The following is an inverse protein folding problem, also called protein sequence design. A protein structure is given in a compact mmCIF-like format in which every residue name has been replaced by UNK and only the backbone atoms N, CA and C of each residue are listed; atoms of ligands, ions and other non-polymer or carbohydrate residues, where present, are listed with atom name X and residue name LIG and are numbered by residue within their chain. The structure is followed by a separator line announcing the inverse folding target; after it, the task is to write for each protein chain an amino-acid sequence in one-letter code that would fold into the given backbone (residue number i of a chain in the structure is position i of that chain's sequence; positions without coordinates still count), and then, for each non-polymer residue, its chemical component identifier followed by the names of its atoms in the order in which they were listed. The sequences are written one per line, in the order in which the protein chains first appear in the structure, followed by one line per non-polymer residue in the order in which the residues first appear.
data_IF_286213469868
#
_entry.id   IF_286213469868
#
_cell.length_a   1.000
_cell.length_b   1.000
_cell.length_c   1.000
_cell.angle_alpha   90.00
_cell.angle_beta   90.00
_cell.angle_gamma   90.00
#
_symmetry.space_group_name_H-M   'P 1'
#
loop_
_entity.id
_entity.type
_entity.pdbx_description
1 polymer ?
#
# COMPACT_ATOMS: atom_id res chain seq x y z
N UNK A 1 12.61 -23.61 16.08
CA UNK A 1 12.94 -21.74 15.44
C UNK A 1 11.82 -20.89 15.95
N UNK A 2 12.39 -19.78 16.31
CA UNK A 2 11.72 -18.57 16.42
C UNK A 2 11.85 -17.19 15.92
N UNK A 3 10.93 -17.03 15.15
CA UNK A 3 11.56 -15.41 14.19
C UNK A 3 10.92 -14.56 15.13
N UNK A 4 11.36 -13.16 15.09
CA UNK A 4 11.00 -12.01 15.71
C UNK A 4 10.72 -11.12 14.38
N UNK A 5 9.06 -10.79 14.63
CA UNK A 5 8.52 -9.95 13.12
C UNK A 5 8.66 -8.26 13.62
N UNK A 6 9.20 -7.42 13.43
CA UNK A 6 8.88 -5.96 14.01
C UNK A 6 7.81 -5.39 12.63
N UNK A 7 7.35 -5.05 13.50
CA UNK A 7 5.63 -3.94 12.77
C UNK A 7 4.74 -4.81 12.76
N UNK A 8 3.28 -4.88 12.71
CA UNK A 8 2.01 -4.96 13.15
C UNK A 8 0.99 -4.57 12.02
N UNK A 9 1.62 -3.65 11.17
CA UNK A 9 1.37 -3.43 9.69
C UNK A 9 0.43 -4.83 8.94
N UNK A 10 0.25 -4.25 7.70
CA UNK A 10 -0.03 -5.46 6.74
C UNK A 10 0.94 -6.50 6.35
N UNK A 11 1.83 -5.87 6.41
CA UNK A 11 3.39 -7.23 5.57
C UNK A 11 3.43 -7.82 7.26
N UNK A 12 3.49 -7.34 8.03
CA UNK A 12 4.09 -7.80 9.07
C UNK A 12 3.22 -9.27 9.98
N UNK A 13 1.78 -8.78 9.76
CA UNK A 13 0.76 -9.51 10.05
C UNK A 13 0.43 -10.57 9.50
N UNK A 14 0.86 -10.80 8.07
CA UNK A 14 0.79 -11.38 6.65
C UNK A 14 2.22 -12.98 6.89
N UNK A 15 3.41 -11.82 7.36
CA UNK A 15 4.41 -12.42 7.55
C UNK A 15 4.50 -13.62 8.69
N UNK A 16 3.84 -12.52 9.95
CA UNK A 16 3.55 -13.66 11.26
C UNK A 16 2.50 -14.80 10.94
N UNK A 17 1.46 -14.74 9.90
CA UNK A 17 0.75 -15.95 9.62
C UNK A 17 1.30 -16.88 8.65
N UNK A 18 2.02 -16.26 7.76
CA UNK A 18 2.88 -17.23 6.86
C UNK A 18 4.04 -17.94 7.70
N UNK A 19 4.88 -17.42 8.63
CA UNK A 19 5.61 -18.10 9.58
C UNK A 19 5.16 -19.36 10.75
N UNK A 20 3.72 -18.80 10.74
CA UNK A 20 2.46 -19.91 11.77
C UNK A 20 2.43 -20.90 10.45
N UNK A 21 2.17 -21.16 9.54
CA UNK A 21 1.80 -21.68 8.51
C UNK A 21 2.93 -22.80 8.00
N UNK A 22 4.34 -21.99 8.08
CA UNK A 22 5.29 -22.93 7.90
C UNK A 22 6.18 -23.37 9.23
N UNK A 23 5.55 -23.36 10.47
CA UNK A 23 5.36 -24.51 11.76
C UNK A 23 6.52 -23.42 12.45
N UNK A 24 6.87 -22.03 12.23
CA UNK A 24 7.65 -21.60 12.97
C UNK A 24 7.30 -20.65 14.01
N UNK A 25 7.33 -20.47 15.35
CA UNK A 25 7.01 -19.76 16.85
C UNK A 25 7.57 -18.44 15.69
N UNK A 26 6.91 -17.18 16.44
CA UNK A 26 7.30 -15.95 16.22
C UNK A 26 6.21 -14.86 16.99
N UNK A 27 7.28 -13.48 17.38
CA UNK A 27 6.50 -12.61 18.38
C UNK A 27 6.45 -11.63 17.44
N UNK A 28 5.52 -11.44 17.22
CA UNK A 28 5.36 -9.62 16.62
C UNK A 28 5.66 -8.19 17.83
N UNK A 29 6.34 -7.42 17.28
CA UNK A 29 6.44 -6.57 17.99
C UNK A 29 5.90 -5.04 17.26
N UNK A 30 5.54 -4.06 17.74
CA UNK A 30 5.18 -2.58 17.30
C UNK A 30 5.10 -1.68 17.81
N UNK A 31 5.15 -0.50 17.33
CA UNK A 31 6.10 0.41 18.32
C UNK A 31 4.89 1.15 18.56
N UNK A 32 4.18 1.48 18.04
CA UNK A 32 2.95 2.38 19.02
C UNK A 32 2.42 1.39 19.96
N UNK A 33 1.52 2.26 20.81
CA UNK A 33 1.10 1.50 22.28
C UNK A 33 -0.10 0.93 21.79
N UNK A 34 -0.78 1.45 20.82
CA UNK A 34 -2.04 1.19 20.08
C UNK A 34 -2.00 1.03 18.62
N UNK A 35 -2.86 0.44 18.13
CA UNK A 35 -2.70 0.78 16.17
C UNK A 35 -3.85 1.83 16.60
N UNK A 36 -3.36 2.70 16.07
CA UNK A 36 -5.24 3.59 15.35
C UNK A 36 -4.86 3.82 13.75
N UNK A 37 -6.27 4.26 13.16
CA UNK A 37 -6.73 3.74 11.91
C UNK A 37 -5.76 5.06 11.30
N UNK A 38 -4.59 4.78 10.60
CA UNK A 38 -3.93 5.76 9.76
C UNK A 38 -3.57 5.14 8.89
N UNK A 39 -4.29 6.75 7.33
CA UNK A 39 -5.01 5.93 6.32
C UNK A 39 -6.29 5.61 6.06
N UNK A 40 -6.77 6.17 4.88
CA UNK A 40 -8.42 5.97 4.80
C UNK A 40 -8.85 4.65 4.26
N UNK A 41 -7.77 4.12 2.76
CA UNK A 41 -8.45 2.78 2.89
C UNK A 41 -7.23 2.22 1.67
N UNK A 42 -7.22 1.06 1.10
CA UNK A 42 -6.25 0.75 0.42
C UNK A 42 -6.90 -0.12 -0.63
N UNK A 43 -6.54 -0.12 -2.00
CA UNK A 43 -7.21 -0.94 -3.01
C UNK A 43 -5.74 -2.42 -2.48
N UNK A 44 -7.11 -3.59 -2.79
CA UNK A 44 -6.64 -5.01 -2.93
C UNK A 44 -6.79 -5.27 -3.82
N UNK A 45 -5.86 -5.16 -4.71
CA UNK A 45 -5.76 -6.25 -6.15
C UNK A 45 -5.86 -7.47 -6.46
N UNK A 46 -6.42 -8.29 -7.42
CA UNK A 46 -6.50 -9.88 -7.39
C UNK A 46 -5.37 -10.65 -6.77
N UNK A 47 -3.72 -10.45 -7.21
CA UNK A 47 -2.65 -10.64 -6.59
C UNK A 47 -2.94 -10.69 -4.71
N UNK A 48 -3.39 -9.56 -4.28
CA UNK A 48 -3.01 -9.05 -2.64
C UNK A 48 -4.28 -10.25 -2.10
N UNK A 49 -5.45 -10.15 -3.04
CA UNK A 49 -6.59 -11.06 -2.37
C UNK A 49 -6.09 -12.61 -2.31
N UNK A 50 -5.44 -13.32 -3.69
CA UNK A 50 -4.49 -14.43 -3.85
C UNK A 50 -4.33 -14.50 -2.68
N UNK A 51 -3.25 -14.05 -2.45
CA UNK A 51 -2.22 -14.35 -0.99
C UNK A 51 -2.88 -14.23 0.37
N UNK A 52 -3.82 -13.04 0.36
CA UNK A 52 -4.73 -13.01 1.97
C UNK A 52 -5.94 -14.29 1.58
N UNK A 53 -6.43 -15.35 0.41
CA UNK A 53 -6.66 -16.34 0.51
C UNK A 53 -6.09 -17.56 1.06
N UNK A 54 -4.35 -17.62 -0.03
CA UNK A 54 -3.38 -18.63 0.69
C UNK A 54 -3.14 -18.54 2.24
N UNK A 55 -2.95 -16.95 2.85
CA UNK A 55 -2.48 -17.28 4.64
C UNK A 55 -3.73 -17.65 5.31
N UNK A 56 -5.12 -17.48 4.64
CA UNK A 56 -6.42 -18.14 5.03
C UNK A 56 -7.11 -17.08 6.09
N UNK A 57 -6.59 -15.95 5.27
CA UNK A 57 -7.37 -14.64 5.51
C UNK A 57 -8.83 -14.33 4.68
N UNK A 58 -8.83 -14.92 3.83
CA UNK A 58 -9.93 -14.68 2.21
C UNK A 58 -11.24 -14.09 3.26
N UNK A 59 -11.83 -14.60 4.05
CA UNK A 59 -13.50 -13.88 4.94
C UNK A 59 -12.79 -12.75 5.00
N UNK A 60 -11.99 -12.06 5.41
CA UNK A 60 -11.83 -10.63 5.66
C UNK A 60 -12.06 -9.74 4.80
N UNK A 61 -11.10 -10.01 3.15
CA UNK A 61 -11.05 -9.65 2.15
C UNK A 61 -13.04 -9.63 1.37
N UNK A 62 -13.54 -10.63 1.74
CA UNK A 62 -14.91 -11.04 1.17
C UNK A 62 -16.00 -9.79 1.99
N UNK A 63 -15.82 -9.91 3.06
CA UNK A 63 -16.85 -9.36 4.01
C UNK A 63 -16.33 -7.78 4.12
N UNK A 64 -14.86 -7.35 4.26
CA UNK A 64 -14.72 -5.76 4.08
C UNK A 64 -14.02 -5.68 2.59
N UNK A 65 -14.25 -5.41 1.86
CA UNK A 65 -14.19 -5.59 0.02
C UNK A 65 -14.83 -4.89 -0.62
N UNK A 66 -14.54 -3.74 -0.97
CA UNK A 66 -15.79 -2.58 -1.46
C UNK A 66 -16.04 -3.34 -3.11
N UNK A 67 -17.19 -3.22 -3.65
CA UNK A 67 -17.46 -3.71 -4.81
C UNK A 67 -17.43 -3.08 -6.00
N UNK A 68 -16.24 -2.57 -6.25
CA UNK A 68 -15.59 -1.77 -7.41
C UNK A 68 -15.05 -2.94 -8.97
N UNK A 69 -16.28 -2.53 -9.39
CA UNK A 69 -16.66 -3.09 -10.65
C UNK A 69 -16.87 -2.59 -11.92
N UNK A 70 -16.18 -1.50 -11.92
CA UNK A 70 -16.01 -0.51 -13.18
C UNK A 70 -14.75 0.66 -12.66
N UNK A 71 -14.57 0.66 -13.69
CA UNK A 71 -12.99 2.05 -13.73
C UNK A 71 -13.74 3.36 -14.58
N UNK A 72 -13.64 4.35 -14.57
CA UNK A 72 -13.94 5.84 -15.13
C UNK A 72 -12.76 6.75 -15.14
N UNK A 73 -12.41 7.50 -15.90
CA UNK A 73 -12.02 8.61 -15.88
C UNK A 73 -12.58 9.68 -16.33
N UNK A 74 -12.32 11.17 -16.26
CA UNK A 74 -13.23 12.30 -16.15
C UNK A 74 -12.78 13.67 -16.79
N UNK A 75 -12.51 14.09 -17.19
CA UNK A 75 -12.57 15.89 -17.39
C UNK A 75 -12.89 16.19 -16.28
N UNK A 76 -11.73 17.19 -15.71
CA UNK A 76 -11.52 17.97 -14.20
C UNK A 76 -12.75 19.04 -14.41
N UNK A 77 -12.96 19.54 -15.60
CA UNK A 77 -13.39 20.61 -15.50
C UNK A 77 -15.35 20.60 -15.67
N UNK A 78 -15.63 19.76 -16.62
CA UNK A 78 -17.18 19.49 -16.69
C UNK A 78 -17.41 18.24 -16.31
N UNK A 79 -16.82 16.96 -16.03
CA UNK A 79 -17.24 15.91 -15.22
C UNK A 79 -16.98 14.92 -16.06
N UNK A 80 -17.05 15.30 -17.66
CA UNK A 80 -17.51 14.45 -19.07
C UNK A 80 -16.71 13.18 -18.87
N UNK A 81 -17.17 12.12 -19.50
CA UNK A 81 -16.42 10.78 -19.01
C UNK A 81 -15.08 10.83 -20.71
N UNK A 82 -13.88 10.40 -19.77
CA UNK A 82 -13.10 10.34 -20.71
C UNK A 82 -13.19 8.92 -21.83
N UNK A 83 -12.93 8.17 -20.33
CA UNK A 83 -12.79 6.88 -21.11
C UNK A 83 -14.39 5.88 -19.56
N UNK A 84 -14.61 4.44 -19.45
CA UNK A 84 -15.89 4.00 -18.55
C UNK A 84 -15.34 2.56 -19.26
N UNK A 85 -14.85 1.71 -18.09
CA UNK A 85 -15.04 0.11 -18.97
C UNK A 85 -15.05 -0.91 -17.34
N UNK A 86 -15.37 -1.92 -17.95
CA UNK A 86 -16.08 -3.16 -16.64
C UNK A 86 -14.43 -3.72 -16.46
N UNK A 87 -14.45 -4.06 -15.44
CA UNK A 87 -13.40 -4.90 -14.49
C UNK A 87 -13.54 -6.37 -14.69
N UNK A 88 -14.93 -6.69 -15.41
CA UNK A 88 -15.16 -8.28 -15.66
C UNK A 88 -13.86 -8.83 -16.46
N UNK A 89 -13.33 -8.41 -17.30
CA UNK A 89 -12.01 -9.18 -18.19
C UNK A 89 -10.77 -8.96 -17.06
N UNK A 90 -10.23 -8.35 -15.95
CA UNK A 90 -9.55 -8.11 -15.50
C UNK A 90 -9.78 -9.30 -14.65
N UNK A 91 -10.93 -9.45 -13.59
CA UNK A 91 -11.78 -10.80 -12.97
C UNK A 91 -11.76 -12.20 -14.04
N UNK A 92 -11.68 -12.14 -15.21
CA UNK A 92 -11.61 -14.16 -15.84
C UNK A 92 -10.03 -13.85 -15.62
N UNK A 93 -9.19 -13.10 -15.93
CA UNK A 93 -7.77 -13.06 -16.28
C UNK A 93 -7.00 -13.36 -15.32
N UNK A 94 -7.63 -13.08 -14.02
CA UNK A 94 -6.76 -12.99 -12.77
C UNK A 94 -7.18 -14.30 -11.70
N UNK A 95 -8.39 -14.39 -11.92
CA UNK A 95 -9.14 -15.24 -11.19
C UNK A 95 -9.59 -14.52 -9.66
N UNK A 96 -9.92 -13.20 -9.53
CA UNK A 96 -10.10 -12.17 -8.41
C UNK A 96 -10.30 -11.28 -9.13
N UNK A 97 -11.43 -10.37 -7.82
CA UNK A 97 -12.07 -8.89 -8.07
C UNK A 97 -10.79 -8.20 -7.32
N UNK A 98 -10.51 -6.81 -7.77
CA UNK A 98 -9.63 -5.97 -6.65
C UNK A 98 -11.23 -5.63 -5.69
N UNK A 99 -10.43 -5.32 -5.03
CA UNK A 99 -10.99 -4.72 -3.16
C UNK A 99 -10.64 -3.89 -3.02
N UNK A 100 -10.80 -2.45 -2.55
CA UNK A 100 -10.32 -1.66 -2.45
C UNK A 100 -11.39 -1.36 -0.50
N UNK A 101 -10.62 -1.79 0.65
CA UNK A 101 -10.90 -1.92 1.80
C UNK A 101 -10.71 -0.83 2.57
N UNK A 102 -11.26 -0.31 3.46
CA UNK A 102 -10.63 0.75 4.52
C UNK A 102 -9.47 0.14 5.67
N UNK A 103 -8.59 0.94 5.39
CA UNK A 103 -6.98 -0.04 6.03
C UNK A 103 -7.17 0.03 7.19
N UNK A 104 -7.89 0.52 8.30
CA UNK A 104 -8.15 0.73 9.92
C UNK A 104 -9.26 -1.03 10.10
N UNK A 105 -9.85 -1.22 9.00
CA UNK A 105 -10.73 -2.41 9.15
C UNK A 105 -10.18 -3.46 8.79
N UNK A 106 -9.44 -3.44 7.54
CA UNK A 106 -8.35 -4.80 7.39
C UNK A 106 -7.44 -4.78 8.60
N UNK A 107 -6.70 -3.83 8.63
CA UNK A 107 -5.41 -4.06 9.80
C UNK A 107 -5.95 -4.69 11.46
N UNK A 108 -7.11 -4.11 11.67
CA UNK A 108 -8.13 -4.34 12.71
C UNK A 108 -8.36 -5.91 12.74
N UNK A 109 -8.98 -6.59 11.67
CA UNK A 109 -9.42 -7.64 11.09
C UNK A 109 -8.20 -9.20 11.00
N UNK A 110 -7.03 -8.37 10.71
CA UNK A 110 -5.61 -9.33 10.56
C UNK A 110 -5.28 -9.11 11.97
N UNK A 111 -5.01 -8.41 12.47
CA UNK A 111 -4.65 -8.09 13.91
C UNK A 111 -6.01 -9.48 14.90
N UNK A 112 -6.76 -8.81 14.66
CA UNK A 112 -7.84 -10.19 15.44
C UNK A 112 -7.79 -11.38 14.93
N UNK A 113 -7.33 -11.87 13.92
CA UNK A 113 -7.19 -13.56 13.15
C UNK A 113 -5.61 -13.50 14.22
N UNK A 114 -4.69 -13.22 13.65
CA UNK A 114 -3.24 -13.13 14.03
C UNK A 114 -3.28 -13.62 16.02
N UNK A 115 -4.35 -12.56 16.45
CA UNK A 115 -4.25 -13.02 18.11
C UNK A 115 -3.73 -11.39 18.72
N UNK A 116 -3.99 -10.32 19.25
CA UNK A 116 -4.16 -9.20 19.67
C UNK A 116 -2.70 -9.11 20.83
N UNK A 117 -3.22 -10.50 21.69
CA UNK A 117 -2.44 -11.26 22.73
C UNK A 117 -1.29 -11.54 22.46
N UNK A 118 -0.93 -11.64 21.52
CA UNK A 118 0.39 -11.71 20.80
C UNK A 118 1.24 -10.69 19.89
N UNK A 119 1.25 -9.52 20.07
CA UNK A 119 1.89 -8.54 19.57
C UNK A 119 1.74 -7.94 20.76
N UNK A 120 3.74 -7.39 20.75
CA UNK A 120 4.45 -6.67 21.87
C UNK A 120 4.04 -5.39 21.56
N UNK A 121 3.12 -4.30 21.96
CA UNK A 121 2.89 -3.11 22.00
C UNK A 121 4.09 -2.10 22.58
N UNK A 122 4.34 -1.05 22.22
CA UNK A 122 5.33 0.03 22.41
C UNK A 122 6.83 -0.59 22.31
N UNK A 123 6.90 -1.30 21.19
CA UNK A 123 8.19 -1.50 21.23
C UNK A 123 8.55 -1.10 20.07
N UNK A 124 9.68 0.14 20.22
CA UNK A 124 10.47 0.49 18.97
C UNK A 124 11.35 0.26 19.02
N UNK A 125 12.19 -0.04 17.50
CA UNK A 125 13.42 -0.64 17.75
C UNK A 125 14.70 0.99 18.20
N UNK A 126 15.18 -0.03 18.51
CA UNK A 126 16.87 1.38 18.85
C UNK A 126 17.98 0.68 18.08
N UNK A 127 18.06 -0.81 18.28
CA UNK A 127 19.54 -1.43 18.06
C UNK A 127 18.80 -3.22 17.43
N UNK A 128 19.45 -3.23 15.81
CA UNK A 128 19.64 -4.79 15.78
C UNK A 128 20.92 -5.24 16.18
N UNK A 129 21.50 -6.46 16.40
CA UNK A 129 23.14 -7.38 16.50
C UNK A 129 22.76 -8.68 16.04
N UNK A 130 23.21 -9.23 15.21
CA UNK A 130 23.35 -10.64 14.74
C UNK A 130 25.05 -11.60 15.70
N UNK A 131 24.40 -12.31 16.51
CA UNK A 131 26.12 -13.49 16.60
C UNK A 131 25.82 -14.66 16.44
N UNK A 132 26.75 -15.60 17.17
CA UNK A 132 26.57 -17.06 16.32
C UNK A 132 25.06 -17.78 17.73
N UNK A 133 24.37 -17.08 18.72
CA UNK A 133 23.41 -17.55 19.25
C UNK A 133 22.01 -16.78 18.58
N UNK A 134 22.03 -16.20 17.02
CA UNK A 134 21.09 -15.90 16.98
C UNK A 134 20.67 -13.82 16.61
N UNK A 135 19.61 -13.57 16.60
CA UNK A 135 19.47 -12.07 15.84
C UNK A 135 19.03 -11.51 17.40
N UNK A 136 19.07 -10.48 18.23
CA UNK A 136 19.12 -9.36 18.89
C UNK A 136 18.44 -7.91 18.55
N UNK A 137 17.55 -7.93 19.39
CA UNK A 137 16.74 -6.57 19.07
C UNK A 137 16.72 -5.86 20.19
N UNK A 138 17.53 -4.43 20.37
CA UNK A 138 16.89 -3.84 21.69
C UNK A 138 16.14 -2.66 21.08
N UNK A 139 15.22 -2.73 22.21
CA UNK A 139 14.11 -1.43 21.98
C UNK A 139 14.10 -0.40 22.98
N UNK A 140 13.50 0.76 22.17
CA UNK A 140 14.07 2.06 23.10
C UNK A 140 13.75 2.40 24.53
N UNK A 141 12.63 1.53 25.09
CA UNK A 141 12.60 0.90 26.52
C UNK A 141 13.23 0.26 26.89
N UNK A 142 14.68 -0.05 26.38
CA UNK A 142 15.77 -0.41 27.67
C UNK A 142 15.90 -2.21 27.47
N UNK A 143 14.69 -3.08 26.83
CA UNK A 143 13.67 -4.41 26.93
C UNK A 143 14.74 -5.04 25.46
N UNK A 144 15.05 -6.35 25.73
CA UNK A 144 15.81 -7.06 24.36
C UNK A 144 14.65 -8.10 24.17
N UNK A 145 14.72 -8.55 22.87
CA UNK A 145 14.01 -9.70 22.50
C UNK A 145 15.32 -10.39 21.35
N UNK A 146 15.28 -11.81 21.46
CA UNK A 146 16.55 -13.08 20.79
C UNK A 146 15.62 -13.86 19.97
N UNK A 147 15.88 -14.28 18.54
CA UNK A 147 15.70 -15.18 17.66
C UNK A 147 16.13 -15.62 17.03
N UNK A 148 15.82 -16.70 16.20
CA UNK A 148 17.31 -17.01 15.39
C UNK A 148 17.18 -16.45 14.55
N UNK A 149 16.06 -15.38 13.90
CA UNK A 149 16.18 -14.85 12.74
C UNK A 149 14.95 -13.18 13.02
N UNK A 150 15.16 -12.27 11.89
CA UNK A 150 14.14 -11.34 12.12
C UNK A 150 13.69 -10.65 10.86
N UNK A 151 12.24 -10.72 10.89
CA UNK A 151 11.62 -9.76 9.69
C UNK A 151 11.10 -8.48 10.02
N UNK A 152 11.77 -7.71 9.44
CA UNK A 152 12.00 -6.05 9.51
C UNK A 152 10.55 -5.83 8.55
N UNK A 153 9.09 -5.88 9.09
CA UNK A 153 8.27 -5.01 8.06
C UNK A 153 7.80 -3.48 9.16
N UNK A 154 8.60 -3.15 9.53
CA UNK A 154 8.46 -1.82 10.38
C UNK A 154 8.28 -0.43 9.67
N UNK A 155 8.19 -0.67 8.22
CA UNK A 155 7.19 0.14 7.04
C UNK A 155 7.90 0.98 6.84
N UNK A 156 7.77 2.34 5.99
CA UNK A 156 8.64 3.37 5.23
C UNK A 156 9.59 4.06 5.90
N UNK A 157 9.53 4.08 7.37
CA UNK A 157 10.78 4.73 8.17
C UNK A 157 11.67 3.61 9.04
N UNK A 158 11.83 2.47 8.40
CA UNK A 158 12.30 1.43 9.39
C UNK A 158 13.66 1.75 9.64
N UNK A 159 13.78 1.21 11.17
CA UNK A 159 14.41 1.56 12.02
C UNK A 159 15.49 0.68 11.61
N UNK A 160 15.32 -0.67 11.23
CA UNK A 160 16.23 -1.74 10.97
C UNK A 160 16.81 -2.13 9.58
N UNK A 161 16.64 -1.08 8.43
CA UNK A 161 16.69 -1.10 7.01
C UNK A 161 18.18 -0.66 7.03
N UNK A 162 18.59 0.43 8.02
CA UNK A 162 20.06 0.86 8.11
C UNK A 162 21.20 -0.12 8.46
N UNK A 163 20.51 -1.55 9.18
CA UNK A 163 21.14 -2.63 9.71
C UNK A 163 21.20 -3.90 8.35
N UNK A 164 20.28 -3.66 7.25
CA UNK A 164 20.40 -4.77 6.21
C UNK A 164 21.22 -3.96 5.44
N UNK A 165 21.24 -3.04 5.11
CA UNK A 165 21.57 -1.93 3.97
C UNK A 165 23.37 -1.65 4.19
N UNK A 166 23.78 -1.38 5.54
CA UNK A 166 24.75 -0.78 5.90
C UNK A 166 24.81 0.88 5.76
N UNK A 167 23.61 1.54 5.37
CA UNK A 167 23.39 3.25 5.30
C UNK A 167 22.29 3.18 5.34
N UNK A 168 21.67 4.60 6.04
CA UNK A 168 20.53 5.23 5.08
C UNK A 168 19.76 5.47 4.00
N UNK A 169 18.99 5.02 3.31
CA UNK A 169 18.48 5.48 2.17
C UNK A 169 17.72 7.02 2.02
N UNK A 170 17.96 7.72 1.58
CA UNK A 170 17.29 8.70 1.27
C UNK A 170 15.43 8.77 0.79
N UNK A 171 14.79 9.34 1.56
CA UNK A 171 13.34 9.06 1.05
C UNK A 171 12.96 10.47 0.11
N UNK A 172 12.80 9.93 -1.01
CA UNK A 172 12.53 10.83 -2.39
C UNK A 172 11.28 11.24 -2.37
N UNK A 173 10.85 12.22 -2.16
CA UNK A 173 9.46 13.56 -2.45
C UNK A 173 8.94 13.12 -3.74
N UNK A 174 7.81 12.63 -3.86
CA UNK A 174 7.43 12.60 -5.60
C UNK A 174 6.80 13.61 -5.92
N UNK A 175 6.62 14.73 -5.33
CA UNK A 175 6.52 16.05 -5.68
C UNK A 175 4.51 16.44 -5.62
N UNK A 176 4.15 15.55 -4.83
CA UNK A 176 2.29 16.09 -4.44
C UNK A 176 2.37 15.40 -3.10
N UNK A 177 1.19 16.36 -2.86
CA UNK A 177 0.52 15.86 -1.78
C UNK A 177 -1.06 15.11 -1.93
N UNK A 178 -1.11 14.41 -1.14
CA UNK A 178 -2.43 13.48 -0.97
C UNK A 178 -3.50 13.72 0.07
N UNK A 179 -4.58 14.63 0.26
CA UNK A 179 -5.60 14.18 1.56
C UNK A 179 -6.74 13.24 1.00
N UNK A 180 -6.45 12.42 1.72
CA UNK A 180 -7.58 11.14 1.70
C UNK A 180 -8.49 11.15 2.80
N UNK A 181 -9.58 10.21 2.83
CA UNK A 181 -10.24 10.27 3.77
C UNK A 181 -11.66 8.97 3.21
N UNK A 182 -13.07 8.94 4.38
CA UNK A 182 -13.91 8.45 3.55
C UNK A 182 -15.21 8.98 3.80
N UNK A 183 -16.14 8.98 2.76
CA UNK A 183 -16.98 9.63 2.74
C UNK A 183 -18.21 8.83 2.58
N UNK A 184 -19.51 8.78 2.94
CA UNK A 184 -20.47 8.61 2.53
C UNK A 184 -21.06 8.34 1.00
N UNK A 185 -21.28 7.27 0.42
CA UNK A 185 -22.04 7.07 -1.25
C UNK A 185 -22.83 8.34 -1.32
N UNK A 186 -22.48 9.15 -2.06
CA UNK A 186 -23.60 9.85 -2.79
C UNK A 186 -23.36 9.70 -4.53
N UNK A 187 -24.37 9.26 -4.70
CA UNK A 187 -24.32 8.90 -6.46
C UNK A 187 -24.33 10.40 -6.71
N UNK A 188 -24.55 11.77 -6.51
CA UNK A 188 -24.34 13.06 -7.51
C UNK A 188 -23.17 13.09 -7.62
N UNK A 189 -22.26 12.62 -6.69
CA UNK A 189 -20.13 12.67 -6.81
C UNK A 189 -19.98 11.30 -7.77
N UNK A 190 -20.19 10.24 -7.59
CA UNK A 190 -20.16 9.23 -8.29
C UNK A 190 -21.05 8.23 -8.17
N UNK A 191 -21.27 7.10 -9.03
CA UNK A 191 -21.77 5.69 -8.95
C UNK A 191 -21.24 4.77 -8.45
N UNK A 192 -22.09 4.03 -7.19
CA UNK A 192 -21.89 3.42 -6.10
C UNK A 192 -20.96 2.33 -6.50
N UNK A 193 -20.80 1.61 -7.55
CA UNK A 193 -19.85 0.42 -8.10
C UNK A 193 -18.42 0.92 -8.87
N UNK A 194 -18.58 2.20 -9.12
CA UNK A 194 -17.28 2.23 -9.84
C UNK A 194 -16.18 3.69 -9.22
N UNK A 195 -14.59 3.01 -9.70
CA UNK A 195 -13.69 3.47 -9.64
C UNK A 195 -13.87 5.08 -10.28
N UNK A 196 -14.02 5.91 -9.58
CA UNK A 196 -14.19 7.18 -10.27
C UNK A 196 -13.57 8.50 -10.00
N UNK A 197 -12.46 8.67 -11.22
CA UNK A 197 -10.90 9.50 -11.48
C UNK A 197 -11.32 10.67 -12.02
N UNK A 198 -11.11 12.00 -11.66
CA UNK A 198 -11.34 13.23 -11.99
C UNK A 198 -9.50 13.67 -12.32
N UNK A 199 -9.37 14.10 -13.47
CA UNK A 199 -7.75 14.46 -13.97
C UNK A 199 -8.04 15.62 -14.54
N UNK A 200 -6.62 16.24 -14.28
CA UNK A 200 -6.89 18.26 -15.31
C UNK A 200 -5.66 18.53 -14.45
N UNK A 201 -5.17 19.07 -15.22
CA UNK A 201 -4.11 20.28 -15.01
C UNK A 201 -2.92 19.95 -13.67
N UNK A 202 -2.09 18.34 -14.03
CA UNK A 202 -1.65 17.18 -13.11
C UNK A 202 -1.61 16.60 -12.12
N UNK A 203 -3.16 17.41 -12.24
CA UNK A 203 -3.95 16.72 -10.17
C UNK A 203 -4.66 15.98 -10.97
N UNK A 204 -5.47 15.27 -9.94
CA UNK A 204 -6.50 14.16 -9.51
C UNK A 204 -7.24 14.08 -8.37
N UNK A 205 -8.19 14.17 -8.57
CA UNK A 205 -9.39 13.55 -7.84
C UNK A 205 -10.39 12.33 -7.76
N UNK A 206 -10.27 11.60 -6.88
CA UNK A 206 -10.28 9.86 -6.84
C UNK A 206 -11.33 9.20 -5.67
N UNK A 207 -12.29 8.63 -6.28
CA UNK A 207 -13.26 7.93 -5.32
C UNK A 207 -13.49 6.84 -5.81
N UNK A 208 -13.50 5.50 -4.45
CA UNK A 208 -13.15 4.00 -4.46
C UNK A 208 -14.67 3.80 -3.67
N UNK A 209 -15.44 2.94 -4.29
CA UNK A 209 -16.27 2.32 -3.42
C UNK A 209 -15.91 1.17 -2.43
N UNK A 210 -15.58 1.66 -0.91
CA UNK A 210 -15.80 0.56 0.11
C UNK A 210 -17.08 0.10 0.46
N UNK A 211 -16.46 -0.99 1.73
CA UNK A 211 -17.78 -1.67 2.40
C UNK A 211 -18.53 -0.08 3.41
N UNK A 212 -19.60 -0.58 3.80
CA UNK A 212 -20.41 -0.16 4.55
C UNK A 212 -20.89 1.18 4.07
N UNK A 213 -20.96 1.42 2.18
CA UNK A 213 -21.61 2.29 2.11
C UNK A 213 -21.01 3.75 1.88
N UNK A 214 -19.62 3.33 1.75
CA UNK A 214 -18.94 4.53 1.76
C UNK A 214 -17.81 4.92 0.68
N UNK A 215 -17.74 6.02 0.13
CA UNK A 215 -16.11 5.76 -0.72
C UNK A 215 -15.26 6.02 -0.34
N UNK A 216 -14.15 5.60 -0.41
CA UNK A 216 -12.55 6.68 -0.28
C UNK A 216 -12.43 7.25 -1.08
N UNK A 217 -12.05 8.79 -0.70
CA UNK A 217 -11.24 9.60 -1.77
C UNK A 217 -10.15 9.86 -1.31
N UNK A 218 -9.62 10.68 -2.77
CA UNK A 218 -8.59 11.07 -2.72
C UNK A 218 -8.43 12.17 -3.75
N UNK A 219 -7.27 13.32 -3.37
CA UNK A 219 -7.27 14.21 -4.20
C UNK A 219 -5.52 14.71 -4.28
N UNK A 220 -4.93 14.65 -5.23
CA UNK A 220 -3.60 15.17 -5.16
C UNK A 220 -3.50 15.80 -6.22
N UNK A 221 -2.30 17.34 -5.18
CA UNK A 221 -2.13 18.33 -5.50
C UNK A 221 -0.52 18.08 -5.69
N UNK A 222 0.22 18.62 -7.03
CA UNK A 222 1.48 18.73 -7.19
C UNK A 222 1.62 20.15 -5.56
N UNK A 223 2.41 19.83 -5.07
CA UNK A 223 2.90 20.96 -3.83
C UNK A 223 4.34 20.54 -3.66
N UNK A 224 4.97 21.85 -3.02
CA UNK A 224 6.55 21.39 -2.55
C UNK A 224 6.83 21.23 -1.37
N UNK A 225 7.08 20.39 -0.80
CA UNK A 225 7.35 19.55 0.60
C UNK A 225 7.81 20.59 1.82
N UNK A 226 7.00 20.10 3.14
CA UNK A 226 7.32 20.65 4.09
C UNK A 226 6.63 21.64 4.42
N UNK A 227 5.12 22.04 3.55
CA UNK A 227 4.06 23.35 3.36
C UNK A 227 3.18 22.65 4.77
N UNK A 228 3.11 23.50 5.82
CA UNK A 228 2.09 23.47 7.17
C UNK A 228 1.00 23.01 6.66
N UNK A 229 0.09 22.33 7.37
CA UNK A 229 -1.15 22.09 7.60
C UNK A 229 -1.49 22.49 8.72
N UNK A 230 -2.87 23.65 7.75
CA UNK A 230 -4.11 23.78 8.78
C UNK A 230 -5.42 22.90 8.56
N UNK A 231 -5.77 22.35 9.55
CA UNK A 231 -6.77 21.86 9.41
C UNK A 231 -8.25 22.86 8.67
N UNK A 232 -8.26 23.55 9.65
CA UNK A 232 -8.93 24.91 9.61
C UNK A 232 -9.75 25.33 8.56
N UNK A 233 -8.42 25.21 7.63
CA UNK A 233 -8.30 26.14 6.06
C UNK A 233 -8.73 24.54 5.28
N UNK A 234 -8.67 23.37 5.41
CA UNK A 234 -8.23 22.03 4.78
C UNK A 234 -9.68 22.44 3.57
N UNK A 235 -10.91 22.94 3.56
CA UNK A 235 -12.26 23.01 2.97
C UNK A 235 -11.88 24.21 1.95
N UNK A 236 -11.18 25.04 2.26
CA UNK A 236 -10.69 26.25 1.82
C UNK A 236 -10.10 25.90 0.86
N UNK A 237 -8.78 25.52 1.31
CA UNK A 237 -7.62 25.35 0.54
C UNK A 237 -7.83 24.35 -0.66
N UNK A 238 -8.68 23.40 -0.27
CA UNK A 238 -9.08 22.27 -1.77
C UNK A 238 -9.70 22.66 -2.44
N UNK A 239 -10.44 24.05 -2.08
CA UNK A 239 -11.60 24.31 -3.21
C UNK A 239 -10.68 25.37 -3.79
N UNK A 240 -9.84 25.75 -3.10
CA UNK A 240 -8.92 26.69 -3.98
C UNK A 240 -7.75 26.01 -4.94
N UNK A 241 -7.62 25.17 -4.71
CA UNK A 241 -6.48 24.05 -5.32
C UNK A 241 -7.19 23.60 -6.70
N UNK A 242 -8.91 23.62 -6.17
CA UNK A 242 -9.94 22.67 -7.36
C UNK A 242 -10.99 23.92 -8.12
N UNK A 243 -10.59 24.81 -8.24
CA UNK A 243 -11.04 26.15 -8.37
C UNK A 243 -12.03 25.62 -9.93
N UNK A 244 -13.06 25.71 -10.44
CA UNK A 244 -13.64 25.22 -11.55
C UNK A 244 -13.40 23.85 -11.77
N UNK A 245 -13.15 22.80 -11.21
CA UNK A 245 -13.59 21.42 -11.38
C UNK A 245 -14.81 21.13 -11.18
N UNK A 246 -15.49 20.23 -12.04
CA UNK A 246 -16.29 19.51 -11.87
C UNK A 246 -17.03 19.70 -10.95
N UNK A 247 -18.99 20.02 -10.48
CA UNK A 247 -19.72 20.20 -9.51
C UNK A 247 -19.59 18.64 -8.70
N UNK A 248 -19.59 17.50 -9.42
CA UNK A 248 -19.16 16.29 -8.05
C UNK A 248 -17.91 16.64 -7.38
N UNK A 249 -16.45 17.22 -7.54
CA UNK A 249 -15.62 17.56 -7.06
C UNK A 249 -15.74 18.39 -5.66
N UNK A 250 -16.63 19.82 -6.18
CA UNK A 250 -16.88 20.77 -4.98
C UNK A 250 -17.93 20.15 -4.15
N UNK A 251 -19.02 18.76 -4.65
CA UNK A 251 -19.55 18.49 -3.90
C UNK A 251 -19.01 17.63 -3.03
N UNK A 252 -17.82 16.97 -3.34
CA UNK A 252 -17.18 16.22 -2.70
C UNK A 252 -16.04 16.79 -1.44
N UNK A 253 -15.94 17.93 -1.87
CA UNK A 253 -15.00 18.91 -0.72
C UNK A 253 -16.09 19.51 0.26
N UNK A 254 -17.08 19.78 -0.24
CA UNK A 254 -18.08 20.01 0.60
C UNK A 254 -18.90 19.04 1.81
N UNK A 255 -18.70 17.75 1.61
CA UNK A 255 -18.68 17.04 2.00
C UNK A 255 -17.93 16.22 2.99
N UNK A 256 -16.59 16.32 2.83
CA UNK A 256 -15.64 15.36 3.69
C UNK A 256 -15.36 16.13 4.83
N UNK A 257 -14.91 15.64 6.02
CA UNK A 257 -14.80 16.19 7.57
C UNK A 257 -13.23 16.30 7.41
N UNK A 258 -13.09 17.39 7.62
CA UNK A 258 -11.21 18.02 8.06
C UNK A 258 -10.54 16.78 9.79
N UNK A 259 -11.37 16.68 10.29
CA UNK A 259 -10.95 15.94 11.14
C UNK A 259 -10.57 14.67 11.16
N UNK A 260 -11.09 13.71 9.94
CA UNK A 260 -11.06 12.41 9.70
C UNK A 260 -9.81 12.44 8.44
N UNK A 261 -9.78 13.41 7.30
CA UNK A 261 -9.11 13.71 6.30
C UNK A 261 -7.94 13.76 6.80
N UNK A 262 -7.05 12.62 6.23
CA UNK A 262 -5.32 12.78 6.74
C UNK A 262 -4.60 13.33 5.41
N UNK A 263 -3.91 14.13 5.51
CA UNK A 263 -2.72 14.54 4.50
C UNK A 263 -1.26 14.15 4.76
N UNK A 264 -1.02 13.84 3.33
CA UNK A 264 0.51 12.59 3.51
C UNK A 264 0.84 13.20 2.01
N UNK A 265 2.31 13.62 2.31
CA UNK A 265 3.33 13.94 1.51
C UNK A 265 3.86 12.63 1.22
N UNK A 266 3.68 12.63 -0.60
CA UNK A 266 3.99 11.09 -1.12
C UNK A 266 5.65 11.18 -1.27
N UNK A 267 5.89 9.92 -0.48
CA UNK A 267 7.49 9.66 -1.04
C UNK A 267 8.02 8.31 -1.75
N UNK A 268 8.68 7.74 -1.91
CA UNK A 268 9.30 7.02 -2.34
C UNK A 268 10.86 6.25 -2.27
N UNK A 269 11.35 5.16 -1.57
CA UNK A 269 13.09 5.22 -1.57
C UNK A 269 13.30 5.00 -3.07
N UNK A 270 14.61 4.92 -3.36
CA UNK A 270 15.20 4.42 -4.35
C UNK A 270 15.27 2.52 -3.68
N UNK A 271 14.84 2.00 -5.43
CA UNK A 271 15.48 0.69 -4.84
C UNK A 271 16.82 -0.09 -4.59
N UNK A 272 17.00 -0.61 -3.78
CA UNK A 272 18.12 -1.17 -3.66
C UNK A 272 18.51 -2.79 -3.84
N UNK A 273 19.70 -3.11 -4.21
CA UNK A 273 19.86 -4.68 -4.64
C UNK A 273 19.45 -5.72 -2.98
N UNK A 274 19.82 -5.61 -2.09
CA UNK A 274 19.56 -6.53 -1.03
C UNK A 274 18.40 -6.41 -0.07
N UNK A 275 17.96 -7.40 0.11
CA UNK A 275 17.03 -7.43 0.90
C UNK A 275 17.12 -7.93 2.50
N UNK A 276 18.24 -9.03 2.52
CA UNK A 276 18.44 -9.57 3.53
C UNK A 276 20.25 -9.24 3.56
N UNK A 277 20.30 -9.48 5.05
CA UNK A 277 21.51 -9.76 5.72
C UNK A 277 21.83 -10.86 7.27
N UNK A 278 22.61 -11.40 6.60
CA UNK A 278 22.99 -12.15 7.98
C UNK A 278 21.14 -13.08 8.10
N UNK A 279 20.77 -13.19 9.27
CA UNK A 279 19.45 -13.49 9.31
C UNK A 279 18.65 -12.72 9.46
N UNK A 280 18.32 -11.50 9.25
CA UNK A 280 17.81 -10.42 8.97
C UNK A 280 16.79 -9.71 7.31
N UNK A 281 15.71 -10.31 7.17
CA UNK A 281 15.37 -9.78 6.18
C UNK A 281 14.15 -8.70 6.29
N UNK A 282 14.42 -7.62 5.14
CA UNK A 282 13.37 -6.98 4.93
C UNK A 282 11.89 -6.92 4.40
N UNK A 283 11.29 -6.97 4.63
CA UNK A 283 9.69 -7.04 4.13
C UNK A 283 8.93 -5.63 4.00
N UNK A 284 7.96 -5.59 3.22
CA UNK A 284 7.09 -4.77 2.69
C UNK A 284 7.59 -3.34 2.69
N UNK A 285 6.95 -2.27 3.06
CA UNK A 285 7.81 -0.79 2.81
C UNK A 285 9.02 -0.53 3.61
N UNK A 286 9.26 -1.49 4.49
CA UNK A 286 10.36 -1.73 5.05
C UNK A 286 11.97 -2.14 3.81
N UNK A 287 11.08 -2.63 3.05
CA UNK A 287 12.12 -3.02 1.44
C UNK A 287 11.79 -2.25 0.53
N UNK A 288 10.43 -1.61 -0.02
CA UNK A 288 10.35 -1.29 -1.01
C UNK A 288 8.95 -0.38 -0.98
N UNK A 289 9.32 1.20 -0.02
CA UNK A 289 8.41 1.94 0.35
C UNK A 289 7.96 2.39 -1.72
N UNK A 290 6.64 3.05 -2.33
CA UNK A 290 6.60 3.12 -3.19
C UNK A 290 5.49 4.19 -2.92
N UNK A 291 5.38 5.06 -3.89
CA UNK A 291 4.19 5.96 -4.36
C UNK A 291 2.97 4.85 -4.51
N UNK A 292 1.75 5.46 -4.07
CA UNK A 292 0.60 5.28 -4.42
C UNK A 292 -0.39 4.90 -5.87
N UNK A 293 0.74 5.44 -6.58
CA UNK A 293 -0.13 5.48 -8.25
C UNK A 293 -0.46 4.19 -8.81
N UNK A 294 -0.21 2.54 -8.36
CA UNK A 294 -0.59 1.72 -9.37
C UNK A 294 -1.23 0.61 -8.22
N UNK A 295 -0.90 1.41 -6.72
CA UNK A 295 -1.70 0.55 -5.50
C UNK A 295 -1.81 -0.74 -5.33
N UNK A 296 -0.07 -1.09 -5.61
CA UNK A 296 0.60 -2.39 -5.61
C UNK A 296 1.31 -2.18 -3.76
N UNK A 297 1.90 -1.13 -3.08
CA UNK A 297 2.36 -1.62 -2.18
C UNK A 297 1.90 -2.66 -1.33
N UNK A 298 0.27 -2.48 -0.65
CA UNK A 298 0.07 -3.64 0.14
C UNK A 298 -0.30 -4.81 -0.53
N UNK A 299 0.03 -4.90 -1.90
CA UNK A 299 -0.33 -5.63 -2.47
C UNK A 299 1.35 -7.13 -1.96
N UNK A 300 2.28 -6.08 -2.56
CA UNK A 300 3.79 -6.18 -2.60
C UNK A 300 3.82 -7.14 -1.36
N UNK A 301 3.65 -6.47 -0.08
CA UNK A 301 4.11 -6.70 1.00
C UNK A 301 3.49 -8.31 1.49
N UNK A 302 2.00 -8.38 1.22
CA UNK A 302 1.55 -9.65 0.80
C UNK A 302 2.39 -10.71 0.06
N UNK A 303 2.26 -10.67 -0.90
CA UNK A 303 3.12 -11.22 -1.85
C UNK A 303 4.72 -11.85 -0.91
N UNK A 304 5.49 -10.70 -0.39
CA UNK A 304 6.55 -10.60 0.41
C UNK A 304 6.24 -12.20 1.46
N UNK A 305 5.37 -11.98 2.43
CA UNK A 305 5.07 -12.50 3.12
C UNK A 305 4.86 -14.33 2.35
N UNK A 306 3.90 -14.15 1.36
CA UNK A 306 3.75 -15.91 0.82
C UNK A 306 5.19 -16.18 0.14
N UNK A 307 5.86 -15.92 -0.28
CA UNK A 307 6.99 -16.23 -0.72
C UNK A 307 7.81 -16.53 0.68
N UNK A 308 8.40 -15.42 1.74
CA UNK A 308 9.10 -16.12 2.01
C UNK A 308 8.21 -17.13 3.52
N UNK A 309 7.23 -17.25 3.76
CA UNK A 309 6.55 -18.46 4.04
C UNK A 309 7.14 -19.90 3.49
N UNK A 310 6.77 -19.77 2.17
CA UNK A 310 7.22 -20.93 0.77
C UNK A 310 8.88 -21.04 0.92
N UNK A 311 9.72 -20.27 1.07
CA UNK A 311 10.89 -20.41 0.98
C UNK A 311 11.32 -20.82 2.54
N UNK A 312 10.49 -21.05 3.50
CA UNK A 312 11.10 -21.62 5.33
C UNK A 312 10.49 -22.41 4.62
N UNK A 313 9.85 -23.54 4.04
CA UNK A 313 9.21 -24.24 3.52
C UNK A 313 10.07 -25.18 3.64
N UNK A 314 10.52 -24.46 2.04
CA UNK A 314 11.64 -25.40 1.54
C UNK A 314 13.03 -25.59 1.91
N UNK A 315 13.57 -24.86 2.68
CA UNK A 315 14.75 -24.71 3.08
C UNK A 315 14.84 -25.54 4.50
N UNK A 316 15.75 -26.31 4.68
CA UNK A 316 16.12 -26.20 5.85
C UNK A 316 17.29 -25.72 6.82
N UNK A 317 17.78 -24.29 6.26
CA UNK A 317 18.67 -23.37 6.56
C UNK A 317 17.47 -21.97 6.77
N UNK A 318 17.84 -21.45 7.45
CA UNK A 318 17.10 -20.15 7.40
C UNK A 318 17.94 -19.04 6.62
N UNK A 319 19.03 -19.25 6.71
CA UNK A 319 20.18 -18.21 5.79
C UNK A 319 19.59 -18.78 4.29
N UNK A 320 19.53 -19.95 4.03
CA UNK A 320 18.96 -20.45 2.68
C UNK A 320 17.72 -19.87 2.21
N UNK A 321 16.92 -20.06 3.28
CA UNK A 321 15.32 -19.71 2.67
C UNK A 321 15.83 -18.56 2.75
N UNK A 322 15.89 -17.18 3.31
CA UNK A 322 16.15 -15.67 3.32
C UNK A 322 17.33 -14.99 1.95
N UNK A 323 17.77 -15.98 1.72
CA UNK A 323 18.36 -16.03 0.50
C UNK A 323 17.38 -15.86 -0.92
N UNK A 324 17.45 -17.16 -0.94
CA UNK A 324 15.98 -17.59 -1.54
C UNK A 324 14.62 -16.47 -1.86
N UNK A 325 14.23 -16.18 -1.08
CA UNK A 325 12.91 -15.03 -0.69
C UNK A 325 14.04 -13.72 -1.46
N UNK A 326 15.16 -13.21 -1.02
CA UNK A 326 15.56 -11.94 -1.76
C UNK A 326 15.29 -12.37 -2.83
N UNK A 327 15.89 -13.28 -3.56
CA UNK A 327 16.34 -13.29 -4.94
C UNK A 327 15.24 -13.72 -5.94
N UNK A 328 13.94 -13.79 -5.40
CA UNK A 328 12.81 -13.95 -5.94
C UNK A 328 11.73 -12.52 -5.60
N UNK A 329 12.49 -11.51 -4.52
CA UNK A 329 11.65 -10.71 -4.47
C UNK A 329 12.21 -9.58 -4.84
N UNK A 330 13.88 -9.28 -4.90
CA UNK A 330 14.60 -8.02 -5.42
C UNK A 330 14.10 -7.13 -6.70
N UNK A 331 13.74 -8.17 -7.57
CA UNK A 331 13.56 -7.58 -8.98
C UNK A 331 12.23 -7.20 -8.77
N UNK A 332 11.51 -8.39 -8.45
CA UNK A 332 9.76 -7.85 -8.66
C UNK A 332 9.50 -6.54 -7.88
N UNK A 333 10.10 -5.79 -6.50
CA UNK A 333 9.71 -5.32 -5.94
C UNK A 333 10.24 -4.09 -6.83
N UNK A 334 11.58 -3.82 -7.07
CA UNK A 334 12.51 -3.09 -7.76
C UNK A 334 11.42 -2.79 -9.23
N UNK A 335 10.95 -3.65 -9.87
CA UNK A 335 9.75 -3.27 -10.89
C UNK A 335 8.82 -2.35 -10.65
N UNK A 336 8.20 -2.95 -9.63
CA UNK A 336 7.28 -2.13 -8.78
C UNK A 336 7.05 -0.97 -8.68
N UNK A 337 7.94 -0.68 -7.79
CA UNK A 337 8.61 0.95 -7.24
C UNK A 337 8.59 1.81 -8.81
N UNK A 338 9.41 1.16 -9.65
CA UNK A 338 10.06 2.30 -10.36
C UNK A 338 8.61 2.38 -11.84
N UNK A 339 7.69 0.92 -11.42
CA UNK A 339 6.02 1.22 -12.48
C UNK A 339 5.48 2.54 -11.71
N UNK A 340 5.62 2.29 -10.49
CA UNK A 340 4.50 3.51 -9.76
C UNK A 340 5.30 4.97 -9.90
N UNK A 341 6.64 4.84 -9.74
CA UNK A 341 7.46 6.15 -9.85
C UNK A 341 6.84 6.73 -11.29
N UNK A 342 7.06 5.62 -12.59
CA UNK A 342 6.86 6.07 -13.91
C UNK A 342 5.34 6.74 -14.06
N UNK A 343 4.46 6.08 -13.43
CA UNK A 343 3.01 6.43 -13.00
C UNK A 343 2.81 7.92 -12.66
N UNK A 344 3.71 7.92 -11.57
CA UNK A 344 3.72 9.15 -10.94
C UNK A 344 4.00 10.44 -11.31
N UNK A 345 4.82 9.96 -12.22
CA UNK A 345 5.26 11.12 -12.95
C UNK A 345 4.88 11.66 -14.20
N UNK A 346 4.34 10.77 -14.61
CA UNK A 346 2.99 11.17 -16.04
C UNK A 346 1.91 11.65 -14.98
N UNK A 347 0.69 11.48 -14.23
CA UNK A 347 -0.11 11.72 -13.72
C UNK A 347 -0.02 13.31 -12.80
N UNK A 348 1.09 13.43 -12.26
CA UNK A 348 1.11 15.04 -11.24
C UNK A 348 1.42 15.56 -12.39
N UNK A 349 2.26 15.52 -13.35
CA UNK A 349 2.53 16.80 -14.17
C UNK A 349 4.13 17.23 -13.44
N UNK A 350 4.54 16.04 -13.51
CA UNK A 350 6.28 16.43 -13.70
C UNK A 350 6.73 16.28 -15.17
N UNK A 351 6.96 16.70 -16.06
CA UNK A 351 6.65 16.74 -17.25
C UNK A 351 4.69 16.76 -17.87
N UNK A 352 4.48 18.52 -18.28
CA UNK A 352 3.38 18.78 -18.37
C UNK A 352 2.56 17.80 -19.85
N UNK A 353 4.00 17.93 -21.03
CA UNK A 353 3.44 17.68 -22.43
C UNK A 353 3.32 16.26 -21.86
N UNK A 354 3.92 15.10 -21.23
CA UNK A 354 3.33 13.51 -21.12
C UNK A 354 2.29 13.53 -20.60
N UNK A 355 1.83 14.26 -19.58
CA UNK A 355 0.57 14.34 -19.46
C UNK A 355 -0.55 14.76 -20.11
N UNK A 356 -0.46 15.77 -20.70
CA UNK A 356 -1.64 16.55 -21.71
C UNK A 356 -1.35 15.23 -22.80
N UNK A 357 -0.61 14.19 -22.92
CA UNK A 357 -0.28 13.30 -24.05
C UNK A 357 -1.52 12.01 -23.52
N UNK A 358 -1.22 11.94 -21.95
CA UNK A 358 -1.90 10.78 -21.26
C UNK A 358 -3.77 11.40 -21.20
N UNK A 359 -3.35 12.65 -21.22
CA UNK A 359 -5.44 12.92 -20.82
C UNK A 359 -6.14 12.58 -22.74
N UNK A 360 -5.32 13.11 -23.77
CA UNK A 360 -5.89 12.58 -24.56
C UNK A 360 -5.77 11.08 -25.42
N UNK A 361 -4.92 10.58 -24.92
CA UNK A 361 -4.90 8.86 -25.10
C UNK A 361 -6.13 8.22 -23.95
N UNK A 362 -6.39 9.12 -23.01
CA UNK A 362 -7.60 8.49 -22.20
C UNK A 362 -8.89 8.80 -22.43
N UNK A 363 -9.01 9.81 -24.05
CA UNK A 363 -10.31 9.61 -24.46
C UNK A 363 -10.36 8.71 -26.00
N UNK A 364 -9.44 7.95 -26.31
CA UNK A 364 -9.46 6.78 -27.05
C UNK A 364 -9.61 5.37 -26.25
N UNK A 365 -8.99 5.18 -25.19
CA UNK A 365 -8.94 4.62 -24.35
C UNK A 365 -10.24 3.70 -24.28
N UNK A 366 -10.39 1.99 -24.68
CA UNK A 366 -11.83 1.41 -24.25
C UNK A 366 -11.26 0.77 -22.89
N UNK A 367 -10.24 0.49 -22.27
CA UNK A 367 -10.30 -0.16 -20.99
C UNK A 367 -9.12 -1.31 -21.34
N UNK A 368 -8.76 -1.28 -22.80
CA UNK A 368 -7.97 -2.89 -22.87
C UNK A 368 -6.35 -2.60 -22.57
N UNK A 369 -6.16 -1.24 -22.54
CA UNK A 369 -4.69 -1.45 -22.38
C UNK A 369 -4.17 -0.88 -20.90
N UNK A 370 -4.99 -0.36 -20.59
CA UNK A 370 -5.78 -0.49 -18.82
C UNK A 370 -5.22 -1.77 -18.40
N UNK A 371 -6.37 -2.94 -18.44
CA UNK A 371 -6.76 -4.09 -18.20
C UNK A 371 -5.32 -4.53 -18.78
N UNK A 372 -4.63 -4.58 -19.84
CA UNK A 372 -3.38 -5.66 -19.96
C UNK A 372 -2.04 -5.27 -18.96
N UNK A 373 -2.12 -3.79 -18.56
CA UNK A 373 -1.06 -3.43 -18.09
C UNK A 373 -1.40 -3.70 -16.05
N UNK A 374 -2.47 -3.66 -15.74
CA UNK A 374 -2.99 -4.65 -14.32
C UNK A 374 -2.75 -6.17 -14.28
N UNK A 375 -3.46 -6.56 -15.58
CA UNK A 375 -2.98 -8.09 -15.58
C UNK A 375 -1.47 -8.54 -15.26
N UNK A 376 -0.90 -7.94 -16.41
CA UNK A 376 0.56 -8.12 -16.50
C UNK A 376 1.19 -7.81 -14.67
N UNK A 377 0.97 -6.83 -13.76
CA UNK A 377 1.43 -6.03 -13.28
C UNK A 377 0.44 -7.50 -11.88
N UNK A 378 -0.37 -7.92 -12.03
CA UNK A 378 -0.96 -8.70 -10.99
C UNK A 378 -0.33 -10.57 -11.17
N UNK A 379 0.09 -10.70 -12.41
CA UNK A 379 0.29 -11.95 -12.88
C UNK A 379 1.58 -12.01 -12.41
N UNK A 380 2.48 -11.18 -12.68
CA UNK A 380 4.11 -11.39 -12.18
C UNK A 380 3.99 -11.66 -11.25
N UNK A 381 3.00 -11.73 -9.94
CA UNK A 381 3.44 -12.14 -8.71
C UNK A 381 3.51 -13.66 -7.96
N UNK A 382 3.62 -13.87 -6.90
CA UNK A 382 3.89 -15.40 -6.79
C UNK A 382 2.43 -16.55 -7.15
N UNK A 383 1.44 -16.03 -7.59
CA UNK A 383 0.32 -16.76 -7.14
C UNK A 383 -0.40 -16.15 -8.50
N UNK A 384 -0.03 -15.84 -9.21
CA UNK A 384 0.11 -15.42 -10.58
C UNK A 384 -1.45 -15.12 -11.41
#
# INVERSE_FOLDING_TARGET
MRAIVIGAGIGGLSAAVALKKAGIDCTVFEAVKEIRPVGAAISIWPNGVKCMQHLGMGDIIETYGGPMRFMAYKDYRRGETLTRFSLAPLVERTGGRPCPVSRAELQREMLDFWGRDKVQFGKRVERVSEDDAGVSVTFTDGTTAVGDFLIAADGSHSAVRPYVLGYTPERRYAGYVNWNGLVKIDEEIAPAHQWTTFVGEGKRVSLMPVSGGRFYFFFDVPLPAGLAEDRTTLRADLTGYFRGWAPPVQKLIAALDPETTNRIEIHDIEPFDSLVRGNVALLGDAAHSTTPDIGQGGCAAMEDAVVLGECLLENHSITLALRQYEALRCDRVRDLVLKARKRCDVTHGKDMALTQAWYQELKEETGERIINGLCETIQGGPLG
#
